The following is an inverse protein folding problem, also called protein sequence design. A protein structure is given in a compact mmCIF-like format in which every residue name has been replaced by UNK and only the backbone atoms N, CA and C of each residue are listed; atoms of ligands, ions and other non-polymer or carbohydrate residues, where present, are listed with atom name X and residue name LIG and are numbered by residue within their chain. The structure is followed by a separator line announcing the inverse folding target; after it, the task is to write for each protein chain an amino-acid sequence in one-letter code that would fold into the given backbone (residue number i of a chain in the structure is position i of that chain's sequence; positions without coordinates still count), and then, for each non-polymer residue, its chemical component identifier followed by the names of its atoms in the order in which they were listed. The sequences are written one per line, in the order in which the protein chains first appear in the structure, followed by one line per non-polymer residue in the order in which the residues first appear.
data_IF_928272868553
#
_entry.id   IF_928272868553
#
_cell.length_a   1.000
_cell.length_b   1.000
_cell.length_c   1.000
_cell.angle_alpha   90.00
_cell.angle_beta   90.00
_cell.angle_gamma   90.00
#
_symmetry.space_group_name_H-M   'P 1'
#
loop_
_entity.id
_entity.type
_entity.pdbx_description
1 polymer ?
#
# COMPACT_ATOMS: atom_id res chain seq x y z
N UNK A 1 -8.69 -5.62 -17.32
CA UNK A 1 -8.31 -5.12 -16.74
C UNK A 1 -8.82 -4.80 -15.35
N UNK A 2 -8.01 -3.80 -14.60
CA UNK A 2 -8.13 -4.40 -12.94
C UNK A 2 -7.58 -2.77 -12.28
N UNK A 3 -8.46 -2.98 -10.93
CA UNK A 3 -8.20 -1.15 -10.80
C UNK A 3 -6.98 -1.88 -9.14
N UNK A 4 -6.12 -0.90 -9.48
CA UNK A 4 -5.22 -1.30 -8.29
C UNK A 4 -5.22 0.34 -7.46
N UNK A 5 -5.35 -0.01 -6.17
CA UNK A 5 -5.17 1.06 -4.96
C UNK A 5 -3.61 1.04 -4.21
N UNK A 6 -3.03 2.15 -4.46
CA UNK A 6 -1.32 1.85 -3.88
C UNK A 6 -1.35 2.72 -2.51
N UNK A 7 -0.45 2.70 -1.54
CA UNK A 7 -0.70 2.75 -0.01
C UNK A 7 0.92 3.38 -0.14
N UNK A 8 1.35 4.57 -0.11
CA UNK A 8 3.20 4.57 -0.06
C UNK A 8 3.49 5.30 0.76
N UNK A 9 4.11 4.43 1.36
CA UNK A 9 4.80 5.15 2.61
C UNK A 9 6.36 5.97 2.65
N UNK A 10 6.62 7.11 2.24
CA UNK A 10 8.07 7.72 1.43
C UNK A 10 8.35 8.18 2.77
N UNK A 11 9.48 8.25 3.38
CA UNK A 11 10.31 8.67 4.53
C UNK A 11 10.75 7.51 5.56
N UNK A 12 10.85 8.07 6.38
CA UNK A 12 11.58 7.05 7.67
C UNK A 12 10.52 6.56 9.18
N UNK A 13 10.83 5.41 9.30
CA UNK A 13 10.48 5.17 11.06
C UNK A 13 11.77 4.71 11.89
N UNK A 14 11.33 5.36 12.88
CA UNK A 14 12.20 5.18 14.14
C UNK A 14 12.64 4.05 13.73
N UNK A 15 11.98 2.83 13.61
CA UNK A 15 12.27 1.28 13.87
C UNK A 15 11.27 0.83 12.29
N UNK A 16 12.48 0.77 11.43
CA UNK A 16 12.07 0.27 9.73
C UNK A 16 11.69 -0.88 10.11
N UNK A 17 12.48 -2.07 10.65
CA UNK A 17 12.15 -3.60 10.86
C UNK A 17 10.75 -3.55 11.63
N UNK A 18 10.65 -3.23 12.75
CA UNK A 18 8.99 -2.79 13.36
C UNK A 18 8.01 -2.49 12.95
N UNK A 19 8.08 -1.38 12.35
CA UNK A 19 7.49 -1.21 10.92
C UNK A 19 6.66 -1.83 10.07
N UNK A 20 7.52 -2.52 9.43
CA UNK A 20 7.52 -3.73 7.90
C UNK A 20 6.72 -4.72 8.54
N UNK A 21 7.33 -5.14 9.88
CA UNK A 21 6.96 -6.67 10.54
C UNK A 21 5.57 -6.27 11.23
N UNK A 22 5.00 -5.24 12.00
CA UNK A 22 3.74 -4.86 12.25
C UNK A 22 2.93 -4.59 11.37
N UNK A 23 2.80 -3.99 10.49
CA UNK A 23 2.24 -3.29 8.62
C UNK A 23 1.85 -5.03 8.29
N UNK A 24 2.62 -6.15 8.41
CA UNK A 24 2.68 -7.26 7.47
C UNK A 24 1.50 -8.46 8.42
N UNK A 25 1.90 -8.20 9.87
CA UNK A 25 1.26 -9.24 11.06
C UNK A 25 0.06 -8.60 11.59
N UNK A 26 -0.07 -7.26 11.74
CA UNK A 26 -1.34 -7.15 11.81
C UNK A 26 -2.33 -5.73 10.86
N UNK A 27 -1.52 -4.94 10.24
CA UNK A 27 -2.06 -4.27 9.16
C UNK A 27 -2.83 -4.73 8.36
N UNK A 28 -1.85 -5.55 7.52
CA UNK A 28 -1.87 -5.99 6.54
C UNK A 28 -3.57 -7.22 6.28
N UNK A 29 -3.63 -7.61 8.07
CA UNK A 29 -4.97 -8.64 7.84
C UNK A 29 -6.37 -8.00 7.70
N UNK A 30 -5.89 -6.69 7.98
CA UNK A 30 -7.22 -5.89 8.30
C UNK A 30 -7.49 -5.06 6.75
N UNK A 31 -6.83 -4.95 6.30
CA UNK A 31 -6.85 -4.58 4.21
C UNK A 31 -7.21 -5.50 4.04
N UNK A 32 -7.01 -7.15 4.23
CA UNK A 32 -7.38 -8.02 3.57
C UNK A 32 -8.99 -8.28 3.56
N UNK A 33 -9.54 -7.66 4.36
CA UNK A 33 -11.08 -7.58 4.75
C UNK A 33 -11.72 -6.76 4.37
N UNK A 34 -11.30 -6.08 3.32
CA UNK A 34 -11.75 -5.65 2.24
C UNK A 34 -12.60 -6.01 1.53
N UNK A 35 -14.09 -5.64 1.34
CA UNK A 35 -14.98 -6.40 0.08
C UNK A 35 -14.49 -6.52 -1.18
N UNK A 36 -14.45 -7.31 -1.63
CA UNK A 36 -13.58 -7.32 -3.00
C UNK A 36 -12.55 -7.37 -3.35
N UNK A 37 -11.62 -7.35 -2.33
CA UNK A 37 -10.04 -7.81 -2.79
C UNK A 37 -10.00 -8.52 -3.28
N UNK A 38 -8.43 -8.44 -4.45
CA UNK A 38 -8.34 -9.89 -4.86
C UNK A 38 -7.15 -10.22 -4.20
N UNK A 39 -6.25 -9.13 -4.69
CA UNK A 39 -5.00 -9.47 -3.80
C UNK A 39 -4.32 -8.13 -2.94
N UNK A 40 -3.14 -8.39 -2.23
CA UNK A 40 -2.62 -7.64 -1.41
C UNK A 40 -0.87 -7.53 -1.22
N UNK A 41 -0.20 -6.80 -1.88
CA UNK A 41 0.91 -7.49 -2.45
C UNK A 41 1.28 -6.00 -1.56
N UNK A 42 2.50 -6.39 -0.86
CA UNK A 42 3.75 -5.63 -0.06
C UNK A 42 5.08 -5.41 -0.56
N UNK A 43 5.43 -4.17 -1.04
CA UNK A 43 6.35 -3.81 -1.87
C UNK A 43 7.52 -3.13 -0.78
N UNK A 44 8.54 -3.86 -0.75
CA UNK A 44 9.68 -3.20 0.26
C UNK A 44 10.82 -2.54 -0.99
N UNK A 45 11.16 -1.17 0.02
CA UNK A 45 12.53 -1.09 -1.11
C UNK A 45 13.50 -2.00 -1.40
N UNK A 46 13.96 -2.31 -2.18
CA UNK A 46 15.95 -2.98 -2.87
C UNK A 46 16.94 -1.86 -3.30
N UNK A 47 18.33 -2.21 -2.90
CA UNK A 47 18.78 -1.23 -3.45
C UNK A 47 19.22 -1.96 -5.15
N UNK A 48 19.14 -0.91 -6.17
CA UNK A 48 19.69 -0.86 -7.69
C UNK A 48 20.35 -0.27 -8.13
N UNK A 49 21.38 -0.17 -9.05
CA UNK A 49 22.29 0.31 -9.99
C UNK A 49 21.61 0.47 -11.56
N UNK A 50 20.88 1.78 -11.50
CA UNK A 50 20.40 2.25 -12.90
C UNK A 50 21.89 2.74 -13.16
N UNK A 51 22.48 2.50 -14.61
CA UNK A 51 23.07 3.61 -15.14
C UNK A 51 23.20 5.16 -15.49
N UNK A 52 21.57 5.62 -15.43
CA UNK A 52 21.39 7.29 -15.71
C UNK A 52 21.10 7.73 -14.46
N UNK A 53 20.91 9.18 -14.27
CA UNK A 53 20.82 9.82 -13.50
C UNK A 53 19.11 9.78 -12.85
N UNK A 54 19.23 9.02 -11.89
CA UNK A 54 17.36 8.96 -11.93
C UNK A 54 17.58 9.46 -10.28
N UNK A 55 16.35 9.77 -9.89
CA UNK A 55 15.58 9.71 -8.48
C UNK A 55 15.39 8.96 -7.39
N UNK A 56 16.10 7.91 -6.37
CA UNK A 56 15.27 7.23 -6.46
C UNK A 56 13.78 7.38 -4.94
N UNK A 57 13.09 6.75 -5.30
CA UNK A 57 11.71 7.03 -4.90
C UNK A 57 12.24 7.45 -2.85
N UNK A 58 12.52 6.50 -2.40
CA UNK A 58 12.09 6.92 -0.89
C UNK A 58 11.40 5.89 -0.15
N UNK A 59 10.97 5.21 -0.78
CA UNK A 59 9.86 4.58 -0.02
C UNK A 59 10.43 3.56 1.02
N UNK A 60 9.72 3.31 2.04
CA UNK A 60 9.95 2.36 3.30
C UNK A 60 8.92 1.09 2.73
N UNK A 61 7.92 1.58 2.59
CA UNK A 61 7.03 0.21 2.32
C UNK A 61 6.00 0.86 1.31
N UNK A 62 5.08 0.16 0.32
CA UNK A 62 4.22 0.24 -0.41
C UNK A 62 3.34 -0.91 -0.45
N UNK A 63 1.85 -0.53 -0.08
CA UNK A 63 0.85 -1.85 -0.72
C UNK A 63 -0.07 -1.10 -1.58
N UNK A 64 -0.09 -2.06 -2.24
CA UNK A 64 -0.84 -2.73 -3.01
C UNK A 64 -2.64 -3.44 -3.38
N UNK A 65 -3.53 -2.96 -3.45
CA UNK A 65 -4.54 -3.64 -3.25
C UNK A 65 -5.64 -3.61 -4.72
N UNK A 66 -5.50 -4.58 -5.14
CA UNK A 66 -6.02 -5.07 -6.43
C UNK A 66 -7.61 -5.52 -6.30
N UNK A 67 -8.45 -5.08 -7.12
CA UNK A 67 -9.85 -5.26 -8.07
C UNK A 67 -10.42 -5.37 -8.37
N UNK A 68 -11.27 -5.91 -9.01
CA UNK A 68 -11.59 -6.44 -10.59
C UNK A 68 -12.34 -4.92 -11.52
N UNK A 69 -12.69 -3.75 -10.30
CA UNK A 69 -13.33 -2.69 -10.59
C UNK A 69 -13.33 -1.56 -9.36
N UNK A 70 -13.45 -0.77 -10.16
CA UNK A 70 -13.38 1.27 -9.75
C UNK A 70 -14.59 1.21 -8.68
N UNK A 71 -15.96 0.39 -9.03
CA UNK A 71 -17.01 0.26 -7.70
C UNK A 71 -16.48 -0.93 -6.75
N UNK A 72 -16.18 -1.97 -6.98
CA UNK A 72 -15.47 -2.81 -6.30
C UNK A 72 -14.62 -1.64 -5.11
N UNK A 73 -13.79 -1.35 -5.21
CA UNK A 73 -12.68 -0.43 -4.75
C UNK A 73 -13.78 0.63 -3.67
N UNK A 74 -14.16 1.26 -4.49
CA UNK A 74 -15.03 2.34 -3.94
C UNK A 74 -16.21 1.49 -2.97
N UNK A 75 -16.42 0.49 -3.11
CA UNK A 75 -17.54 -0.23 -2.07
C UNK A 75 -16.31 -0.35 -0.90
N UNK A 76 -14.85 -1.17 -1.30
CA UNK A 76 -14.17 -1.41 -0.13
C UNK A 76 -13.74 -0.24 0.74
N UNK A 77 -13.20 1.14 -0.22
CA UNK A 77 -13.29 2.20 1.18
C UNK A 77 -14.30 2.36 1.49
N UNK A 78 -15.25 2.96 1.49
CA UNK A 78 -16.87 2.97 2.51
C UNK A 78 -17.00 1.61 3.44
N UNK A 79 -16.12 0.80 3.60
CA UNK A 79 -16.54 -0.15 4.44
C UNK A 79 -16.12 -0.11 5.93
N UNK A 80 -16.31 -0.66 6.68
CA UNK A 80 -16.21 -0.72 8.36
C UNK A 80 -14.86 -1.17 7.97
N UNK A 81 -14.21 -2.36 7.42
CA UNK A 81 -12.83 -2.59 7.18
C UNK A 81 -11.67 -1.76 7.13
N UNK A 82 -12.25 -0.64 6.49
CA UNK A 82 -11.81 0.71 5.90
C UNK A 82 -11.51 1.26 7.14
N UNK A 83 -12.73 0.90 7.62
CA UNK A 83 -12.35 2.11 8.81
C UNK A 83 -11.57 1.70 10.40
N UNK A 84 -12.00 0.28 10.58
CA UNK A 84 -10.81 -0.51 11.43
C UNK A 84 -9.45 0.41 10.62
N UNK A 85 -9.12 -0.65 9.62
CA UNK A 85 -7.79 -0.02 8.83
C UNK A 85 -7.37 1.04 9.45
N UNK A 86 -7.76 2.15 9.45
CA UNK A 86 -7.57 3.73 9.80
C UNK A 86 -7.28 3.93 11.27
N UNK A 87 -8.04 3.11 11.75
CA UNK A 87 -8.32 2.99 13.05
C UNK A 87 -6.73 2.95 13.69
N UNK A 88 -6.44 1.56 13.38
CA UNK A 88 -4.95 0.79 13.31
C UNK A 88 -3.70 0.95 13.03
N UNK A 89 -4.11 2.56 12.00
CA UNK A 89 -2.65 2.98 11.91
C UNK A 89 -2.19 3.90 13.06
N UNK A 90 -2.63 4.51 14.13
CA UNK A 90 -2.48 5.10 14.87
C UNK A 90 -1.35 4.21 16.10
N UNK A 91 -1.40 2.78 15.84
CA UNK A 91 -0.46 1.41 16.64
C UNK A 91 0.71 1.03 15.56
N UNK A 92 0.85 1.82 14.73
CA UNK A 92 1.65 1.77 13.72
C UNK A 92 3.19 2.43 14.36
N UNK A 93 4.48 1.79 14.74
CA UNK A 93 5.62 2.52 15.25
C UNK A 93 5.83 3.84 14.55
N UNK A 94 6.55 4.69 14.83
CA UNK A 94 6.53 6.29 14.46
C UNK A 94 7.00 6.54 13.51
N UNK A 95 6.35 7.62 12.95
CA UNK A 95 7.30 7.76 10.97
C UNK A 95 6.90 8.81 10.27
N UNK A 96 8.40 9.13 10.13
CA UNK A 96 8.32 10.83 10.01
C UNK A 96 8.71 10.97 7.69
N UNK A 97 7.05 11.37 7.26
CA UNK A 97 6.91 11.25 6.05
C UNK A 97 5.93 11.57 5.62
N UNK A 98 6.04 10.82 4.37
CA UNK A 98 4.65 11.35 3.33
C UNK A 98 3.88 9.86 3.19
N UNK A 99 2.54 10.08 3.63
CA UNK A 99 1.39 8.66 3.10
C UNK A 99 0.63 9.34 1.88
N UNK A 100 0.44 8.61 0.85
CA UNK A 100 0.08 8.92 -0.17
C UNK A 100 -1.04 7.89 -0.82
N UNK A 101 -2.10 8.04 -1.02
CA UNK A 101 -3.43 7.38 -1.72
C UNK A 101 -3.13 7.29 -3.13
N UNK A 102 -3.25 5.99 -4.20
CA UNK A 102 -3.92 6.86 -5.15
C UNK A 102 -4.11 5.11 -6.16
N UNK A 103 -5.62 5.68 -6.84
CA UNK A 103 -6.17 4.47 -7.70
C UNK A 103 -5.48 4.30 -9.14
N UNK A 104 -4.99 3.44 -9.74
CA UNK A 104 -4.90 3.30 -10.98
C UNK A 104 -5.49 2.32 -11.63
N UNK A 105 -6.24 2.30 -12.95
CA UNK A 105 -6.69 1.29 -13.84
C UNK A 105 -5.39 0.62 -14.55
N UNK A 106 -5.56 -0.91 -14.24
CA UNK A 106 -4.71 -1.60 -15.20
C UNK A 106 -5.09 -1.48 -16.34
N UNK A 107 -4.49 -1.41 -17.94
CA UNK A 107 -4.31 -2.01 -18.93
C UNK A 107 -3.38 -3.01 -19.33
N UNK A 108 -4.05 -4.24 -19.66
CA UNK A 108 -2.19 -4.63 -20.29
C UNK A 108 -1.94 -3.94 -21.48
N UNK A 109 -0.58 -3.83 -21.51
CA UNK A 109 0.21 -3.18 -22.14
C UNK A 109 -0.42 -3.74 -23.94
N UNK A 110 -0.85 -3.22 -24.95
CA UNK A 110 -1.02 -3.98 -26.25
C UNK A 110 0.91 -4.76 -26.88
N UNK A 111 0.84 -5.63 -26.71
CA UNK A 111 2.29 -5.81 -27.06
C UNK A 111 2.65 -5.62 -28.55
#
# INVERSE_FOLDING_TARGET
MSVSYFVRYRGQAENPRAFVDYYREFHAPLLWRFPGIKDLILHHPVDFDDPFPVTPGGELLMAQMVFDTLDDLNRALASDARVRARDDFANLPGFTGEVTHQAMLAATGER
#
